data_IF_219321425210
#
_entry.id   IF_219321425210
#
_cell.length_a   1.000
_cell.length_b   1.000
_cell.length_c   1.000
_cell.angle_alpha   90.00
_cell.angle_beta   90.00
_cell.angle_gamma   90.00
#
_symmetry.space_group_name_H-M   'P 1'
#
loop_
_entity.id
_entity.type
_entity.pdbx_description
1 polymer ?
#
# COMPACT_ATOMS: atom_id res chain seq x y z
N UNK A 1 44.36 -10.32 -27.88
CA UNK A 1 45.23 -9.70 -26.81
C UNK A 1 45.15 -10.01 -25.51
N UNK A 2 44.11 -10.21 -24.78
CA UNK A 2 44.13 -10.61 -23.47
C UNK A 2 44.72 -11.77 -22.80
N UNK A 3 44.03 -12.89 -23.44
CA UNK A 3 44.66 -14.01 -23.53
C UNK A 3 45.96 -14.41 -23.45
N UNK A 4 46.81 -13.85 -24.55
CA UNK A 4 48.10 -14.08 -25.07
C UNK A 4 48.98 -13.16 -23.66
N UNK A 5 48.33 -11.67 -23.21
CA UNK A 5 49.42 -11.26 -22.14
C UNK A 5 49.38 -12.35 -20.67
N UNK A 6 48.06 -12.64 -20.33
CA UNK A 6 47.94 -13.63 -19.13
C UNK A 6 48.90 -14.98 -19.24
N UNK A 7 48.88 -15.55 -20.35
CA UNK A 7 49.78 -16.78 -21.16
C UNK A 7 51.10 -16.30 -20.56
N UNK A 8 51.77 -15.22 -21.10
CA UNK A 8 53.35 -14.64 -20.70
C UNK A 8 53.48 -13.95 -19.06
N UNK A 9 52.54 -13.58 -18.67
CA UNK A 9 52.61 -13.01 -17.22
C UNK A 9 52.39 -14.57 -16.18
N UNK A 10 51.56 -15.60 -16.49
CA UNK A 10 50.70 -16.64 -15.81
C UNK A 10 52.16 -17.13 -15.04
N UNK A 11 53.29 -17.31 -15.75
CA UNK A 11 54.31 -18.27 -14.86
C UNK A 11 55.06 -17.58 -13.98
N UNK A 12 55.24 -16.06 -14.25
CA UNK A 12 56.15 -15.09 -12.91
C UNK A 12 55.08 -14.91 -11.97
N UNK A 13 53.66 -14.48 -12.53
CA UNK A 13 52.82 -14.69 -10.97
C UNK A 13 52.76 -16.04 -10.66
N UNK A 14 52.67 -16.92 -10.89
CA UNK A 14 52.43 -18.28 -10.09
C UNK A 14 53.54 -18.63 -9.40
N UNK A 15 54.49 -18.26 -9.87
CA UNK A 15 55.86 -18.33 -9.18
C UNK A 15 55.79 -17.21 -7.54
N UNK A 16 55.98 -16.79 -7.91
CA UNK A 16 55.74 -15.19 -7.23
C UNK A 16 54.56 -15.90 -5.88
N UNK A 17 53.28 -16.25 -6.27
CA UNK A 17 52.39 -16.76 -5.61
C UNK A 17 52.94 -17.51 -4.77
N UNK A 18 53.33 -18.71 -5.44
CA UNK A 18 54.15 -19.88 -4.39
C UNK A 18 55.22 -19.42 -3.56
N UNK A 19 56.24 -18.66 -4.00
CA UNK A 19 57.07 -18.33 -2.80
C UNK A 19 56.78 -17.40 -2.01
N UNK A 20 55.78 -16.59 -2.38
CA UNK A 20 55.38 -15.62 -0.84
C UNK A 20 53.98 -16.17 -0.81
N UNK A 21 53.65 -17.44 -0.20
CA UNK A 21 52.40 -17.57 -0.17
C UNK A 21 51.54 -16.70 1.35
N UNK A 22 52.35 -16.59 2.04
CA UNK A 22 51.97 -15.72 3.16
C UNK A 22 51.16 -14.67 2.88
N UNK A 23 52.47 -13.56 1.82
CA UNK A 23 51.42 -13.08 1.17
C UNK A 23 50.47 -12.33 0.41
N UNK A 24 50.33 -13.67 -0.68
CA UNK A 24 49.52 -13.75 -1.32
C UNK A 24 48.06 -13.71 -0.27
N UNK A 25 47.90 -14.64 0.15
CA UNK A 25 46.74 -15.41 1.27
C UNK A 25 46.63 -14.04 1.93
N UNK A 26 46.78 -12.62 2.26
CA UNK A 26 46.54 -11.46 2.35
C UNK A 26 45.45 -11.13 1.62
N UNK A 27 45.84 -10.94 0.40
CA UNK A 27 44.67 -10.48 -0.88
C UNK A 27 42.97 -11.34 -0.05
N UNK A 28 43.21 -12.81 -0.49
CA UNK A 28 41.57 -13.06 -0.39
C UNK A 28 40.70 -12.84 1.36
N UNK A 29 42.05 -12.51 2.36
CA UNK A 29 41.41 -12.41 3.35
C UNK A 29 41.65 -11.11 3.95
N UNK A 30 42.09 -9.83 3.22
CA UNK A 30 41.75 -8.58 3.05
C UNK A 30 40.31 -8.39 2.32
N UNK A 31 40.29 -9.09 1.44
CA UNK A 31 38.54 -9.28 0.20
C UNK A 31 37.11 -9.56 1.26
N UNK A 32 37.78 -10.56 1.70
CA UNK A 32 36.57 -11.43 2.84
C UNK A 32 36.44 -10.32 3.88
N UNK A 33 37.42 -9.59 4.17
CA UNK A 33 37.35 -8.78 5.34
C UNK A 33 36.26 -7.37 4.83
N UNK A 34 36.92 -6.99 3.77
CA UNK A 34 36.33 -5.77 3.13
C UNK A 34 34.86 -6.26 2.39
N UNK A 35 34.46 -7.52 2.12
CA UNK A 35 33.07 -8.27 1.81
C UNK A 35 32.38 -8.26 3.23
N UNK A 36 32.77 -8.68 4.65
CA UNK A 36 32.30 -8.45 5.82
C UNK A 36 31.76 -7.13 6.37
N UNK A 37 32.71 -6.26 5.88
CA UNK A 37 32.60 -4.93 6.77
C UNK A 37 31.61 -4.07 5.69
N UNK A 38 31.31 -4.41 4.64
CA UNK A 38 30.57 -4.02 3.10
C UNK A 38 29.02 -4.61 3.78
N UNK A 39 28.90 -5.87 3.80
CA UNK A 39 27.48 -6.41 4.12
C UNK A 39 27.03 -6.13 6.07
N UNK A 40 28.34 -5.51 6.53
CA UNK A 40 27.22 -4.93 7.89
C UNK A 40 26.56 -3.18 7.65
N UNK A 41 27.11 -2.84 6.60
CA UNK A 41 26.42 -1.72 5.76
C UNK A 41 25.77 -1.92 5.20
N UNK A 42 25.48 -2.80 4.43
CA UNK A 42 23.81 -2.60 3.66
C UNK A 42 22.97 -2.93 4.79
N UNK A 43 21.83 -2.47 4.38
CA UNK A 43 20.77 -2.41 4.52
C UNK A 43 19.99 -4.13 4.53
N UNK A 44 18.94 -4.85 4.90
CA UNK A 44 18.19 -5.99 4.72
C UNK A 44 17.07 -5.51 4.24
N UNK A 45 16.61 -5.81 2.90
CA UNK A 45 15.34 -5.65 2.43
C UNK A 45 14.16 -6.96 1.76
N UNK A 46 13.03 -7.29 1.98
CA UNK A 46 12.85 -8.96 1.51
C UNK A 46 12.48 -8.67 0.02
N UNK A 47 12.28 -7.57 -0.90
CA UNK A 47 12.06 -7.47 -1.78
C UNK A 47 12.55 -5.93 -2.19
N UNK A 48 13.45 -5.33 -3.71
CA UNK A 48 13.72 -4.32 -3.85
C UNK A 48 12.65 -3.71 -4.45
N UNK A 49 12.00 -2.41 -3.75
CA UNK A 49 11.06 -1.50 -5.02
C UNK A 49 11.14 -1.89 -6.14
N UNK A 50 10.13 -2.54 -6.90
CA UNK A 50 10.05 -2.58 -8.07
C UNK A 50 10.04 -1.31 -8.87
N UNK A 51 10.06 -0.77 -9.90
CA UNK A 51 9.44 0.43 -10.99
C UNK A 51 8.73 -0.21 -12.13
N UNK A 52 7.14 -0.22 -11.66
CA UNK A 52 6.30 -0.71 -12.20
C UNK A 52 5.58 0.45 -13.52
N UNK A 53 6.25 1.85 -13.12
CA UNK A 53 5.33 3.17 -14.40
C UNK A 53 4.18 3.61 -14.13
N UNK A 54 3.88 3.16 -12.12
CA UNK A 54 2.92 3.72 -11.69
C UNK A 54 2.52 3.58 -9.87
N UNK A 55 1.85 4.23 -9.64
CA UNK A 55 1.67 4.28 -8.75
C UNK A 55 0.27 4.41 -8.17
N UNK A 56 -0.11 3.53 -7.08
CA UNK A 56 -1.27 3.59 -6.42
C UNK A 56 -1.46 4.59 -5.19
N UNK A 57 -2.15 5.31 -5.18
CA UNK A 57 -2.68 6.34 -4.10
C UNK A 57 -3.60 5.42 -3.46
N UNK A 58 -4.05 5.19 -2.29
CA UNK A 58 -5.20 4.84 -1.18
C UNK A 58 -4.99 6.02 0.06
N UNK A 59 -5.43 6.98 -0.04
CA UNK A 59 -6.12 7.60 1.18
C UNK A 59 -7.43 7.37 1.77
N UNK A 60 -7.90 7.44 2.65
CA UNK A 60 -9.33 6.98 3.45
C UNK A 60 -9.89 8.45 3.59
N UNK A 61 -11.11 8.02 3.62
CA UNK A 61 -12.02 9.56 4.05
C UNK A 61 -12.45 9.04 5.61
N UNK A 62 -12.62 10.16 6.70
CA UNK A 62 -13.19 10.00 7.71
C UNK A 62 -14.38 9.19 7.89
N UNK A 63 -14.48 7.90 8.99
CA UNK A 63 -15.68 7.52 8.83
C UNK A 63 -17.03 7.41 8.87
N UNK A 64 -17.65 8.82 9.59
CA UNK A 64 -18.19 9.74 9.11
C UNK A 64 -18.72 10.22 7.59
N UNK A 65 -17.85 10.07 6.81
CA UNK A 65 -17.95 10.69 5.32
C UNK A 65 -18.91 10.21 4.65
N UNK A 66 -20.17 11.60 4.20
CA UNK A 66 -21.09 10.49 3.32
C UNK A 66 -20.74 10.35 2.15
N UNK A 67 -21.66 9.46 1.23
CA UNK A 67 -21.22 9.34 -0.17
C UNK A 67 -21.12 10.73 -1.19
N UNK A 68 -22.11 11.87 -1.05
CA UNK A 68 -21.60 13.14 -1.64
C UNK A 68 -20.28 13.30 -1.56
N UNK A 69 -19.65 13.29 -0.42
CA UNK A 69 -18.43 13.98 0.06
C UNK A 69 -17.78 13.25 -0.33
N UNK A 70 -17.65 11.74 -0.25
CA UNK A 70 -16.58 10.93 -1.11
C UNK A 70 -16.37 10.91 -2.21
N UNK A 71 -17.94 11.18 -3.54
CA UNK A 71 -17.78 11.74 -4.83
C UNK A 71 -16.82 12.73 -5.21
N UNK A 72 -17.09 13.91 -4.15
CA UNK A 72 -16.47 14.84 -4.04
C UNK A 72 -14.86 15.06 -4.15
N UNK A 73 -14.89 14.32 -3.28
CA UNK A 73 -13.26 13.92 -3.14
C UNK A 73 -12.18 13.03 -4.16
N UNK A 74 -13.26 12.15 -4.54
CA UNK A 74 -12.53 11.43 -5.77
C UNK A 74 -12.36 12.02 -7.21
N UNK A 75 -13.47 13.15 -7.60
CA UNK A 75 -13.23 14.13 -8.73
C UNK A 75 -12.42 14.65 -8.05
N UNK A 76 -12.17 15.48 -6.83
CA UNK A 76 -10.81 16.79 -6.85
C UNK A 76 -10.13 15.33 -6.92
N UNK A 77 -9.34 14.99 -6.38
CA UNK A 77 -8.47 13.65 -6.36
C UNK A 77 -8.03 13.06 -7.87
N UNK A 78 -8.63 12.97 -8.77
CA UNK A 78 -8.21 12.84 -10.38
C UNK A 78 -8.24 13.77 -10.80
N UNK A 79 -8.65 15.18 -10.55
CA UNK A 79 -8.05 16.57 -10.95
C UNK A 79 -6.88 17.30 -11.29
N UNK A 80 -6.65 16.82 -9.32
CA UNK A 80 -5.20 17.56 -9.35
C UNK A 80 -4.62 16.63 -9.76
N UNK A 81 -4.35 15.42 -9.50
CA UNK A 81 -3.64 14.14 -10.05
C UNK A 81 -3.39 14.74 -11.54
N UNK A 82 -4.30 14.31 -12.56
CA UNK A 82 -3.99 14.84 -14.13
C UNK A 82 -3.36 16.01 -14.19
N UNK A 83 -3.45 17.23 -13.50
CA UNK A 83 -2.47 18.17 -13.60
C UNK A 83 -1.04 18.09 -13.75
N UNK A 84 -0.85 17.06 -12.90
CA UNK A 84 0.89 16.78 -12.84
C UNK A 84 1.27 16.90 -14.09
N UNK A 85 1.88 17.28 -14.56
CA UNK A 85 2.74 17.14 -16.19
C UNK A 85 3.30 15.49 -16.61
N UNK A 86 4.23 14.95 -15.29
CA UNK A 86 4.65 14.30 -15.62
C UNK A 86 3.76 12.37 -15.16
N UNK A 87 2.21 13.10 -14.47
CA UNK A 87 1.10 12.04 -14.53
C UNK A 87 1.07 11.83 -16.18
N UNK A 88 0.74 10.72 -16.71
CA UNK A 88 -0.09 10.38 -17.88
C UNK A 88 -1.87 10.29 -17.79
N UNK A 89 -2.18 8.85 -16.62
CA UNK A 89 -3.44 8.68 -16.56
C UNK A 89 -3.62 8.44 -15.40
N UNK A 90 -4.82 9.45 -14.57
CA UNK A 90 -5.04 8.99 -13.03
C UNK A 90 -6.71 8.57 -13.02
N UNK A 91 -6.55 7.30 -12.29
CA UNK A 91 -8.13 6.80 -12.61
C UNK A 91 -8.74 6.23 -10.81
N UNK A 92 -9.34 7.03 -10.30
CA UNK A 92 -10.05 6.62 -9.19
C UNK A 92 -10.75 6.18 -9.40
N UNK A 93 -11.00 5.05 -8.21
CA UNK A 93 -12.07 3.69 -7.74
C UNK A 93 -11.92 4.58 -6.71
N UNK A 94 -13.60 4.51 -6.11
CA UNK A 94 -14.28 4.23 -4.87
C UNK A 94 -15.43 3.85 -4.66
N UNK A 95 -15.84 3.23 -3.43
CA UNK A 95 -16.66 2.18 -3.06
C UNK A 95 -16.16 1.12 -2.30
N UNK A 96 -17.76 0.16 -2.10
CA UNK A 96 -17.38 -0.82 -1.81
C UNK A 96 -17.39 -2.13 -2.71
N UNK A 97 -16.47 -3.10 -2.77
CA UNK A 97 -16.95 -4.19 -3.81
C UNK A 97 -17.48 -5.12 -2.97
N UNK A 98 -18.28 -5.96 -3.53
CA UNK A 98 -18.92 -7.55 -3.38
C UNK A 98 -17.94 -8.46 -3.39
N UNK A 99 -16.90 -8.21 -2.32
CA UNK A 99 -15.62 -9.60 -2.95
C UNK A 99 -15.65 -10.12 -1.74
N UNK A 100 -15.50 -11.25 -1.28
CA UNK A 100 -14.39 -11.59 -0.22
C UNK A 100 -12.98 -11.40 -0.13
N UNK A 101 -12.46 -10.78 -1.06
CA UNK A 101 -11.09 -10.60 -1.72
C UNK A 101 -10.51 -9.49 -2.01
N UNK A 102 -11.72 -8.12 -1.79
CA UNK A 102 -11.02 -6.90 -1.47
C UNK A 102 -12.05 -6.78 -0.25
N UNK A 103 -11.98 -6.56 1.03
CA UNK A 103 -12.33 -5.59 1.48
C UNK A 103 -12.33 -4.70 2.19
N UNK A 104 -12.40 -3.98 1.11
CA UNK A 104 -12.56 -2.01 0.95
C UNK A 104 -13.63 -1.19 1.52
N UNK A 105 -13.55 -1.01 2.81
CA UNK A 105 -14.44 -0.17 3.39
C UNK A 105 -14.97 1.33 2.23
N UNK A 106 -15.90 1.32 2.73
CA UNK A 106 -16.82 2.65 1.58
C UNK A 106 -15.83 3.93 1.70
N UNK A 107 -15.33 4.49 2.62
CA UNK A 107 -14.17 5.74 2.92
C UNK A 107 -13.44 5.25 1.75
N UNK A 108 -12.63 3.79 1.59
CA UNK A 108 -11.42 3.85 0.59
C UNK A 108 -11.61 4.21 -0.32
N UNK A 109 -10.29 5.20 -0.79
CA UNK A 109 -10.00 5.48 -2.26
C UNK A 109 -9.26 4.75 -2.83
N UNK A 110 -8.78 3.98 -4.16
CA UNK A 110 -7.85 3.56 -5.14
C UNK A 110 -7.30 4.49 -6.60
N UNK A 111 -6.52 5.32 -6.43
CA UNK A 111 -6.43 5.98 -7.61
C UNK A 111 -5.13 5.20 -7.98
N UNK A 112 -4.95 4.87 -9.09
CA UNK A 112 -4.40 4.17 -9.60
C UNK A 112 -3.40 5.32 -10.98
N UNK A 113 -2.36 5.76 -10.70
CA UNK A 113 -1.30 6.65 -11.34
C UNK A 113 -0.23 6.23 -12.54
N UNK A 114 -0.86 6.51 -13.05
CA UNK A 114 0.71 6.06 -14.11
C UNK A 114 0.98 7.34 -15.10
N UNK A 115 2.31 7.07 -14.59
CA UNK A 115 3.22 8.26 -14.84
C UNK A 115 4.34 8.08 -16.62
N UNK A 116 4.57 8.79 -16.84
CA UNK A 116 5.21 9.03 -17.95
C UNK A 116 6.92 8.52 -17.92
N UNK A 117 7.54 8.10 -18.72
CA UNK A 117 8.68 7.69 -18.52
C UNK A 117 9.42 8.90 -18.63
N UNK A 118 10.96 9.14 -18.79
CA UNK A 118 11.82 10.33 -17.94
C UNK A 118 12.02 10.54 -19.91
N UNK A 119 12.26 9.93 -20.66
CA UNK A 119 12.12 10.30 -22.64
C UNK A 119 11.50 9.22 -22.53
N UNK A 120 10.92 10.08 -24.08
CA UNK A 120 10.15 8.93 -25.04
C UNK A 120 11.01 7.95 -25.47
N UNK A 121 9.85 6.66 -25.10
CA UNK A 121 10.14 5.28 -25.62
C UNK A 121 9.99 5.09 -27.22
N UNK A 122 10.59 4.25 -28.00
CA UNK A 122 9.74 3.34 -29.00
C UNK A 122 9.24 2.07 -28.72
N UNK A 123 8.78 1.74 -30.04
CA UNK A 123 8.18 0.06 -29.69
C UNK A 123 8.62 -0.87 -29.05
N UNK A 124 9.96 -0.81 -29.18
CA UNK A 124 10.67 -1.98 -28.52
C UNK A 124 11.07 -1.52 -27.06
N UNK A 125 10.74 -0.15 -26.33
CA UNK A 125 10.97 0.06 -25.10
C UNK A 125 12.21 0.85 -24.91
N UNK A 126 12.99 0.87 -26.17
CA UNK A 126 14.40 2.08 -25.99
C UNK A 126 13.82 3.47 -26.36
N UNK A 127 14.85 4.03 -25.31
CA UNK A 127 14.25 5.74 -25.78
C UNK A 127 15.20 6.06 -26.62
N UNK A 128 13.78 6.96 -27.71
CA UNK A 128 13.93 7.00 -29.09
C UNK A 128 14.61 8.93 -29.11
N UNK A 129 15.54 9.29 -30.32
CA UNK A 129 15.82 9.95 -30.27
C UNK A 129 15.12 11.01 -31.72
N UNK A 130 15.31 12.20 -31.48
CA UNK A 130 14.61 13.50 -32.58
C UNK A 130 15.60 14.55 -32.77
N UNK A 131 15.15 14.82 -33.64
CA UNK A 131 15.78 16.14 -34.33
C UNK A 131 15.89 17.41 -34.05
N UNK A 132 16.89 17.55 -33.81
CA UNK A 132 17.63 19.18 -33.16
C UNK A 132 18.29 20.02 -34.22
N UNK A 133 18.13 21.44 -34.20
CA UNK A 133 18.78 22.08 -34.58
C UNK A 133 20.12 22.52 -34.07
N UNK A 134 21.18 23.38 -35.18
CA UNK A 134 22.37 23.40 -34.35
C UNK A 134 22.36 24.42 -33.16
N UNK A 135 21.33 25.06 -32.66
CA UNK A 135 20.74 25.92 -31.29
C UNK A 135 20.28 24.90 -30.24
N UNK A 136 20.36 23.63 -30.32
CA UNK A 136 20.08 22.38 -29.80
C UNK A 136 18.09 22.67 -29.56
N UNK A 137 17.38 23.22 -30.64
CA UNK A 137 15.77 23.19 -29.97
C UNK A 137 15.71 22.19 -31.12
N UNK A 138 14.55 21.41 -30.47
CA UNK A 138 13.72 20.62 -31.25
C UNK A 138 12.65 20.56 -32.38
N UNK A 139 12.47 20.35 -33.63
CA UNK A 139 11.95 20.32 -34.61
C UNK A 139 10.93 19.75 -34.56
N UNK A 140 9.69 20.25 -34.83
CA UNK A 140 8.07 20.22 -34.86
C UNK A 140 7.88 19.59 -35.99
N UNK A 141 7.05 18.55 -36.46
CA UNK A 141 6.18 18.24 -37.51
C UNK A 141 5.74 19.72 -38.04
N UNK A 142 4.86 20.63 -37.51
CA UNK A 142 4.48 21.73 -37.87
C UNK A 142 4.96 22.65 -38.29
N UNK A 143 6.52 22.36 -38.11
CA UNK A 143 7.32 23.38 -39.08
C UNK A 143 8.02 24.53 -37.83
N UNK A 144 7.59 24.47 -36.63
CA UNK A 144 7.96 25.11 -35.43
C UNK A 144 9.39 24.52 -34.60
N UNK A 145 9.77 25.15 -33.87
CA UNK A 145 10.60 24.51 -32.99
C UNK A 145 10.16 24.60 -31.43
N UNK A 146 10.90 24.20 -30.81
CA UNK A 146 10.95 23.86 -29.09
C UNK A 146 12.62 23.79 -28.25
N UNK A 147 13.00 25.01 -27.40
CA UNK A 147 13.55 24.97 -27.13
C UNK A 147 13.41 24.10 -25.46
N UNK A 148 13.90 23.39 -24.78
CA UNK A 148 13.95 23.22 -23.22
C UNK A 148 13.81 24.11 -22.50
N UNK A 149 15.09 25.32 -22.70
CA UNK A 149 15.79 25.96 -21.95
C UNK A 149 14.71 27.38 -21.70
N UNK A 150 13.48 27.08 -22.64
CA UNK A 150 12.96 28.49 -22.84
C UNK A 150 11.43 27.98 -21.71
N UNK A 151 11.51 26.96 -20.97
CA UNK A 151 10.63 26.78 -20.15
C UNK A 151 10.16 25.06 -20.38
N UNK A 152 9.39 24.19 -19.13
CA UNK A 152 9.00 23.00 -19.46
C UNK A 152 7.80 23.44 -20.59
N UNK A 153 7.49 22.73 -21.17
CA UNK A 153 6.24 21.81 -21.98
C UNK A 153 6.14 20.69 -22.82
N UNK A 154 4.96 19.89 -22.22
CA UNK A 154 5.12 18.63 -22.56
C UNK A 154 4.58 18.65 -24.48
N UNK A 155 5.14 18.21 -25.04
CA UNK A 155 5.47 17.56 -26.81
C UNK A 155 5.17 16.76 -26.60
N UNK A 156 4.05 16.33 -28.03
CA UNK A 156 3.58 14.94 -27.41
C UNK A 156 4.36 14.29 -29.11
N UNK A 157 4.70 12.67 -28.44
CA UNK A 157 5.61 12.34 -29.36
C UNK A 157 5.75 12.24 -31.33
N UNK A 158 4.26 12.70 -31.33
CA UNK A 158 3.81 12.78 -33.03
C UNK A 158 4.09 13.91 -33.11
N UNK A 159 4.14 14.71 -32.39
CA UNK A 159 4.55 16.42 -32.90
C UNK A 159 6.36 16.23 -33.36
N UNK A 160 7.41 15.31 -32.62
CA UNK A 160 8.62 15.11 -32.67
C UNK A 160 8.96 14.74 -33.81
N UNK A 161 9.90 15.03 -34.82
CA UNK A 161 10.77 14.31 -35.99
C UNK A 161 11.69 13.47 -35.45
N UNK A 162 11.31 11.87 -35.83
CA UNK A 162 12.55 10.96 -35.03
C UNK A 162 13.97 11.22 -35.81
N UNK A 163 14.99 10.71 -35.16
CA UNK A 163 16.21 10.78 -35.85
C UNK A 163 16.97 10.00 -34.64
N UNK A 164 17.72 9.70 -35.67
CA UNK A 164 19.03 8.74 -35.03
C UNK A 164 20.31 9.04 -34.60
N UNK A 165 20.59 10.82 -35.42
CA UNK A 165 21.67 11.40 -34.87
C UNK A 165 21.09 12.49 -33.59
N UNK A 166 19.58 13.09 -33.50
CA UNK A 166 19.47 14.00 -32.79
C UNK A 166 19.54 13.23 -31.09
N UNK A 167 19.06 14.19 -30.29
CA UNK A 167 18.93 13.84 -29.02
C UNK A 167 17.46 13.50 -28.41
N UNK A 168 17.72 12.83 -27.08
CA UNK A 168 16.60 12.14 -26.87
C UNK A 168 15.48 12.97 -26.01
N UNK A 169 14.46 13.47 -26.07
CA UNK A 169 13.27 14.40 -25.18
C UNK A 169 12.79 13.99 -23.94
N UNK A 170 12.87 14.52 -23.10
CA UNK A 170 13.14 14.81 -21.83
C UNK A 170 10.89 15.02 -21.53
N UNK A 171 10.10 13.76 -21.05
CA UNK A 171 8.64 14.64 -20.75
C UNK A 171 8.82 14.72 -19.42
N UNK A 172 9.99 15.29 -18.28
CA UNK A 172 9.49 15.71 -16.78
C UNK A 172 10.34 17.20 -17.02
N UNK A 173 9.69 17.34 -16.16
CA UNK A 173 10.57 18.84 -15.51
C UNK A 173 11.39 18.61 -14.81
N UNK A 174 12.37 20.08 -14.99
CA UNK A 174 13.72 19.62 -14.74
C UNK A 174 13.62 19.49 -13.33
N UNK A 175 13.20 19.79 -12.16
CA UNK A 175 13.43 19.83 -10.92
C UNK A 175 12.91 18.27 -10.45
N UNK A 176 12.39 17.53 -11.41
CA UNK A 176 12.00 16.19 -11.17
C UNK A 176 13.07 15.56 -11.79
N UNK A 177 13.46 14.59 -10.64
CA UNK A 177 14.76 13.68 -11.11
C UNK A 177 14.60 12.35 -11.28
N UNK A 178 13.72 11.75 -10.08
CA UNK A 178 13.22 10.45 -10.43
C UNK A 178 11.83 9.91 -9.54
N UNK A 179 10.85 9.02 -9.81
CA UNK A 179 10.18 8.60 -9.43
C UNK A 179 9.61 9.11 -7.94
N UNK A 180 10.76 9.11 -7.01
CA UNK A 180 10.31 10.01 -5.75
C UNK A 180 9.37 11.42 -5.91
N UNK A 181 10.04 12.21 -6.42
CA UNK A 181 9.69 13.27 -6.42
C UNK A 181 8.75 13.37 -7.26
N UNK A 182 8.26 12.36 -8.28
CA UNK A 182 6.57 12.46 -8.81
C UNK A 182 5.72 12.26 -7.50
N UNK A 183 6.23 10.93 -6.92
CA UNK A 183 5.38 10.84 -5.41
C UNK A 183 5.68 11.86 -4.39
N UNK A 184 6.15 12.76 -4.34
CA UNK A 184 6.05 13.86 -3.34
C UNK A 184 5.20 14.72 -4.26
N UNK A 185 5.24 14.90 -5.17
CA UNK A 185 4.17 16.23 -5.83
C UNK A 185 2.79 15.31 -5.72
N UNK A 186 2.75 14.34 -6.35
CA UNK A 186 1.61 13.86 -5.67
C UNK A 186 0.69 13.68 -4.00
N UNK A 187 1.59 13.94 -3.01
CA UNK A 187 1.54 14.04 -2.08
C UNK A 187 1.07 15.33 -1.51
N UNK A 188 1.55 16.23 -2.56
CA UNK A 188 1.61 17.54 -2.15
C UNK A 188 0.36 18.23 -2.63
N UNK A 189 -0.31 17.62 -3.69
CA UNK A 189 -1.78 17.84 -4.54
C UNK A 189 -2.83 17.37 -3.87
N UNK A 190 -2.74 15.82 -3.54
CA UNK A 190 -3.98 15.24 -3.05
C UNK A 190 -4.04 15.80 -1.56
N UNK A 191 -3.00 16.12 -0.70
CA UNK A 191 -3.57 16.47 0.40
C UNK A 191 -5.17 17.07 0.79
N UNK A 192 -5.98 16.61 1.13
CA UNK A 192 -7.66 17.74 1.32
C UNK A 192 -7.91 17.62 2.86
N UNK A 193 -8.53 18.27 2.98
CA UNK A 193 -9.23 17.98 4.76
C UNK A 193 -9.98 16.99 4.54
N UNK A 194 -9.96 16.28 5.54
CA UNK A 194 -10.88 14.82 5.51
C UNK A 194 -10.52 13.55 4.76
N UNK A 195 -9.32 13.78 4.35
CA UNK A 195 -8.64 12.41 3.48
C UNK A 195 -7.21 12.32 4.59
N UNK A 196 -7.12 10.99 4.73
CA UNK A 196 -5.66 10.44 5.39
C UNK A 196 -4.87 10.60 4.45
N UNK A 197 -3.31 10.79 5.04
CA UNK A 197 -2.33 10.52 4.13
C UNK A 197 -2.20 8.94 3.60
N UNK A 198 -1.57 8.71 2.01
CA UNK A 198 -1.05 7.36 1.73
C UNK A 198 0.01 7.11 1.89
N UNK A 199 0.62 5.88 2.58
CA UNK A 199 1.86 5.65 1.87
C UNK A 199 2.32 5.43 0.27
N UNK A 200 3.41 5.49 -0.25
CA UNK A 200 4.00 5.34 -1.45
C UNK A 200 3.70 3.64 -1.64
N UNK A 201 2.77 3.44 -2.50
CA UNK A 201 2.57 1.98 -2.72
C UNK A 201 2.56 2.04 -4.87
N UNK A 202 2.79 0.70 -5.15
CA UNK A 202 2.68 0.43 -6.56
C UNK A 202 1.98 -0.52 -6.57
N UNK A 203 0.91 -0.91 -8.05
CA UNK A 203 -0.07 -1.64 -7.99
C UNK A 203 0.32 -2.87 -7.29
N UNK A 204 1.18 -3.90 -8.28
CA UNK A 204 1.13 -5.24 -7.75
C UNK A 204 1.85 -5.17 -6.77
N UNK A 205 3.31 -4.78 -6.09
CA UNK A 205 3.39 -4.50 -4.55
C UNK A 205 2.49 -4.36 -3.54
N UNK A 206 1.51 -3.38 -3.89
CA UNK A 206 0.46 -3.38 -2.94
C UNK A 206 -0.85 -4.82 -2.76
N UNK A 207 -1.29 -5.03 -3.62
CA UNK A 207 -1.38 -6.59 -3.92
C UNK A 207 -1.21 -7.88 -3.49
N UNK A 208 0.35 -7.79 -3.87
CA UNK A 208 1.02 -8.47 -2.90
C UNK A 208 1.06 -8.61 -1.24
N UNK A 209 1.05 -7.26 -0.98
CA UNK A 209 1.14 -7.28 0.35
C UNK A 209 0.26 -7.19 1.29
N UNK A 210 -1.09 -6.47 0.38
CA UNK A 210 -2.49 -6.74 1.04
C UNK A 210 -2.98 -8.37 1.50
N UNK A 211 -2.88 -9.01 0.26
CA UNK A 211 -3.36 -10.84 0.23
C UNK A 211 -2.07 -11.37 1.00
N UNK A 212 -1.09 -10.82 1.20
CA UNK A 212 -0.40 -11.60 2.65
C UNK A 212 -0.50 -11.13 3.72
N UNK A 213 -0.69 -10.05 3.94
CA UNK A 213 -0.43 -9.20 4.92
C UNK A 213 -2.06 -8.69 5.98
N UNK A 214 -2.75 -8.26 4.93
CA UNK A 214 -4.07 -7.58 5.07
C UNK A 214 -3.98 -6.52 5.64
N UNK A 215 -2.56 -5.66 5.40
CA UNK A 215 -2.21 -4.19 5.21
C UNK A 215 -2.48 -3.57 3.79
N UNK A 216 -2.09 -2.26 4.09
CA UNK A 216 -2.51 -1.75 2.91
C UNK A 216 -1.27 -0.47 2.67
N UNK A 217 -0.22 -1.11 3.52
CA UNK A 217 0.93 -0.88 3.53
C UNK A 217 2.47 -1.64 3.28
N UNK A 218 3.71 -1.32 3.03
CA UNK A 218 4.66 -2.25 2.93
C UNK A 218 5.11 -2.52 4.68
N UNK A 219 5.23 -1.75 5.24
CA UNK A 219 5.42 -1.66 6.82
C UNK A 219 4.06 -1.21 7.90
N UNK A 220 3.58 -2.04 8.89
CA UNK A 220 2.67 -1.65 9.79
C UNK A 220 2.85 -2.61 10.67
N UNK A 221 2.08 -1.77 11.75
CA UNK A 221 1.87 -2.97 13.30
C UNK A 221 0.54 -3.55 13.26
N UNK A 222 0.55 -4.81 14.05
CA UNK A 222 -0.98 -5.70 13.86
C UNK A 222 -0.74 -5.13 15.33
N UNK A 223 -2.13 -4.93 16.01
CA UNK A 223 -2.63 -4.34 17.35
C UNK A 223 -3.78 -5.70 17.67
N UNK A 224 -3.37 -6.71 18.31
CA UNK A 224 -4.73 -7.24 18.95
C UNK A 224 -4.96 -6.70 20.29
N UNK A 225 -6.36 -7.12 20.39
CA UNK A 225 -7.26 -6.96 21.65
C UNK A 225 -8.23 -7.37 21.89
N UNK A 226 -9.15 -7.36 23.13
CA UNK A 226 -10.44 -7.86 24.04
C UNK A 226 -11.44 -7.06 22.82
N UNK A 227 -11.28 -6.05 22.61
CA UNK A 227 -12.79 -5.12 21.95
C UNK A 227 -11.70 -3.84 20.56
N UNK A 228 -13.09 -3.94 19.73
CA UNK A 228 -12.50 -2.97 19.11
C UNK A 228 -12.04 -1.19 20.04
N UNK A 229 -12.61 -1.37 21.27
CA UNK A 229 -12.25 -0.04 21.59
C UNK A 229 -10.85 0.30 22.14
N UNK A 230 -10.44 -0.75 22.56
CA UNK A 230 -9.19 -0.87 23.41
C UNK A 230 -8.10 -1.13 22.34
N UNK A 231 -8.16 -1.83 21.35
CA UNK A 231 -7.69 -1.43 19.96
C UNK A 231 -7.40 -0.32 19.92
N UNK A 232 -8.79 1.15 19.61
CA UNK A 232 -8.39 1.58 18.67
C UNK A 232 -7.66 2.98 19.61
N UNK A 233 -7.88 3.15 21.30
CA UNK A 233 -7.02 3.34 22.24
C UNK A 233 -5.49 3.46 22.43
N UNK A 234 -5.78 1.59 22.25
CA UNK A 234 -3.73 1.65 21.74
C UNK A 234 -3.26 1.86 20.32
N UNK A 235 -3.99 1.51 19.68
CA UNK A 235 -3.53 2.27 18.45
C UNK A 235 -3.28 3.99 17.90
N UNK A 236 -4.37 4.50 18.44
CA UNK A 236 -3.57 5.42 18.73
C UNK A 236 -2.63 6.34 19.33
N UNK A 237 -2.21 5.38 20.47
CA UNK A 237 -1.27 5.45 21.38
C UNK A 237 0.12 5.16 20.28
N UNK A 238 0.13 4.34 20.17
CA UNK A 238 1.65 3.79 18.90
C UNK A 238 1.34 4.21 17.79
N UNK A 239 0.64 4.66 17.16
CA UNK A 239 0.43 5.98 15.98
C UNK A 239 1.44 7.57 16.55
N UNK A 240 1.05 7.70 17.80
CA UNK A 240 1.76 8.85 17.77
C UNK A 240 3.68 8.72 18.45
N UNK A 241 3.30 7.02 19.15
CA UNK A 241 4.48 6.95 19.44
C UNK A 241 5.79 6.79 18.01
N UNK A 242 5.01 5.90 16.97
CA UNK A 242 5.55 6.12 16.01
C UNK A 242 6.16 7.08 14.93
N UNK A 243 5.57 8.56 15.51
CA UNK A 243 6.09 9.82 14.57
C UNK A 243 6.88 10.21 15.09
N UNK A 244 7.75 9.57 16.27
CA UNK A 244 8.68 10.44 16.77
C UNK A 244 10.12 9.37 16.27
N UNK A 245 9.51 8.35 15.48
CA UNK A 245 11.03 7.48 15.25
C UNK A 245 11.60 8.41 14.05
N UNK A 246 12.68 8.22 14.18
CA UNK A 246 13.76 9.16 13.37
C UNK A 246 13.48 8.87 11.94
N UNK A 247 13.82 7.56 11.73
CA UNK A 247 13.88 6.23 10.32
C UNK A 247 12.40 6.65 9.74
N UNK A 248 11.22 7.18 10.28
CA UNK A 248 10.10 6.69 9.76
C UNK A 248 9.36 8.54 9.62
N UNK A 249 8.69 8.67 8.32
CA UNK A 249 8.02 9.67 7.84
C UNK A 249 6.81 10.04 8.76
N UNK A 250 6.72 10.87 9.62
CA UNK A 250 5.83 11.17 10.25
C UNK A 250 4.48 11.39 10.10
N UNK A 251 4.36 11.99 8.47
CA UNK A 251 3.00 12.50 8.32
C UNK A 251 2.29 11.15 7.57
N UNK A 252 3.23 9.74 7.25
CA UNK A 252 2.85 8.48 6.45
C UNK A 252 1.71 7.98 8.10
N UNK A 253 2.15 7.86 9.02
CA UNK A 253 2.00 7.58 10.33
C UNK A 253 0.29 7.42 10.23
N UNK A 254 -0.26 6.85 10.48
CA UNK A 254 -1.74 5.95 10.53
C UNK A 254 -2.25 5.35 11.16
N UNK A 255 -3.06 5.19 12.08
CA UNK A 255 -3.88 4.24 12.53
C UNK A 255 -5.12 3.56 11.85
N UNK A 256 -5.07 2.79 10.80
CA UNK A 256 -7.31 2.50 10.14
C UNK A 256 -8.11 2.20 11.46
N UNK A 257 -8.60 3.63 11.60
CA UNK A 257 -10.05 3.68 12.90
C UNK A 257 -10.50 2.32 11.98
N UNK A 258 -10.94 1.91 13.37
CA UNK A 258 -12.23 0.94 13.42
C UNK A 258 -13.70 1.12 13.71
N UNK A 259 -13.82 2.52 14.59
CA UNK A 259 -14.52 2.72 15.35
C UNK A 259 -14.90 4.08 14.91
N UNK A 260 -16.45 4.44 14.75
CA UNK A 260 -16.55 6.04 14.35
C UNK A 260 -17.93 5.59 13.87
N UNK A 261 -18.03 4.79 12.75
CA UNK A 261 -19.10 4.87 11.49
C UNK A 261 -20.39 5.09 12.51
N UNK A 262 -21.19 6.57 11.81
CA UNK A 262 -22.53 6.83 12.67
C UNK A 262 -23.54 5.77 11.61
N UNK A 263 -24.13 4.81 12.91
CA UNK A 263 -25.26 3.93 12.56
C UNK A 263 -26.58 5.07 12.65
N UNK A 264 -27.62 4.78 12.16
CA UNK A 264 -28.59 4.95 12.68
C UNK A 264 -29.45 3.89 13.19
N UNK A 265 -29.58 3.93 14.76
CA UNK A 265 -30.10 2.80 14.68
C UNK A 265 -31.99 2.62 15.87
N UNK A 266 -32.58 1.82 14.84
CA UNK A 266 -34.42 1.74 15.15
C UNK A 266 -34.24 0.96 16.33
N UNK A 267 -34.24 1.55 17.45
CA UNK A 267 -34.78 0.63 18.72
C UNK A 267 -36.24 0.04 19.06
N UNK A 268 -36.31 -0.78 18.79
CA UNK A 268 -37.93 -1.55 18.78
C UNK A 268 -38.48 -1.52 20.32
N UNK A 269 -39.42 -0.91 20.91
CA UNK A 269 -40.56 -0.65 21.49
C UNK A 269 -41.33 -2.19 21.74
N UNK A 270 -40.84 -2.91 21.95
CA UNK A 270 -42.26 -4.24 22.15
C UNK A 270 -43.19 -4.03 22.69
N UNK A 271 -43.32 -3.17 24.21
CA UNK A 271 -44.86 -2.57 25.00
C UNK A 271 -45.58 -2.11 23.65
N UNK A 272 -45.18 -0.97 23.29
CA UNK A 272 -45.83 -0.25 22.01
C UNK A 272 -46.38 -0.88 21.02
N UNK A 273 -45.32 -2.05 20.51
CA UNK A 273 -45.96 -2.57 19.55
C UNK A 273 -46.96 -3.72 19.68
N UNK A 274 -47.04 -4.50 21.30
CA UNK A 274 -47.86 -5.40 21.48
C UNK A 274 -49.32 -4.44 21.37
N UNK A 275 -49.01 -3.73 22.29
CA UNK A 275 -50.42 -2.54 22.44
C UNK A 275 -50.63 -2.49 21.25
N UNK A 276 -50.31 -2.02 20.13
CA UNK A 276 -51.07 -1.37 18.56
C UNK A 276 -50.99 -2.48 17.84
N UNK A 277 -50.64 -3.88 18.06
CA UNK A 277 -51.05 -5.58 17.65
C UNK A 277 -50.25 -5.38 16.85
N UNK A 278 -48.81 -5.00 16.72
CA UNK A 278 -47.71 -4.99 15.37
C UNK A 278 -46.72 -5.89 15.86
N UNK A 279 -46.42 -7.20 14.98
CA UNK A 279 -45.52 -7.95 15.05
C UNK A 279 -43.97 -7.60 14.65
N UNK A 280 -42.93 -7.77 15.20
CA UNK A 280 -41.26 -7.37 14.91
C UNK A 280 -41.32 -7.78 13.33
N UNK A 281 -41.76 -9.27 13.25
CA UNK A 281 -41.37 -9.26 11.84
C UNK A 281 -42.23 -8.13 10.33
N UNK A 282 -43.00 -7.94 10.93
CA UNK A 282 -44.29 -7.00 10.22
C UNK A 282 -43.41 -5.41 10.06
N UNK A 283 -42.95 -5.08 11.03
CA UNK A 283 -42.27 -4.06 11.33
C UNK A 283 -40.72 -4.10 10.24
N UNK A 284 -40.20 -5.55 10.81
CA UNK A 284 -38.61 -5.05 10.16
C UNK A 284 -38.86 -5.66 8.89
N UNK A 285 -39.86 -6.17 8.28
CA UNK A 285 -40.16 -6.36 6.71
C UNK A 285 -40.09 -5.05 6.07
N UNK A 286 -41.07 -4.29 6.42
CA UNK A 286 -41.45 -2.72 6.43
C UNK A 286 -39.86 -2.00 6.37
N UNK A 287 -39.29 -1.78 7.40
CA UNK A 287 -38.44 -1.29 7.22
C UNK A 287 -37.71 -1.44 6.75
N UNK A 288 -37.21 -2.66 6.26
CA UNK A 288 -36.23 -3.40 5.20
C UNK A 288 -36.46 -2.57 3.77
N UNK A 289 -37.73 -2.93 3.56
CA UNK A 289 -38.63 -2.13 1.90
C UNK A 289 -38.30 -0.80 2.37
N UNK A 290 -38.44 -0.10 2.79
CA UNK A 290 -38.59 1.37 2.87
C UNK A 290 -37.21 2.06 3.44
N UNK A 291 -36.92 1.90 3.30
CA UNK A 291 -35.19 2.22 4.44
C UNK A 291 -34.10 1.24 3.32
N UNK A 292 -33.96 0.21 3.32
CA UNK A 292 -32.85 -0.39 3.02
C UNK A 292 -33.14 -0.83 1.16
N UNK A 293 -34.46 -0.99 1.49
CA UNK A 293 -35.18 -1.76 -0.34
C UNK A 293 -35.17 -3.01 -0.78
N UNK A 294 -36.18 -3.64 -1.08
CA UNK A 294 -36.41 -4.96 -1.12
C UNK A 294 -36.11 -5.23 -2.73
N UNK A 295 -35.51 -6.45 -2.71
CA UNK A 295 -35.27 -6.74 -4.48
C UNK A 295 -36.75 -7.41 -5.05
N UNK A 296 -37.91 -7.11 -5.85
CA UNK A 296 -38.65 -7.54 -5.98
C UNK A 296 -38.61 -9.02 -7.36
N UNK A 297 -37.68 -8.71 -7.81
CA UNK A 297 -37.37 -9.66 -9.45
C UNK A 297 -35.95 -9.06 -10.04
N UNK A 298 -35.53 -9.68 -11.36
CA UNK A 298 -34.54 -8.94 -11.98
C UNK A 298 -34.42 -9.22 -13.26
N UNK A 299 -34.84 -7.95 -14.02
CA UNK A 299 -34.52 -8.24 -15.68
C UNK A 299 -33.51 -8.58 -16.35
N UNK A 300 -33.61 -9.18 -17.11
CA UNK A 300 -32.37 -9.70 -17.88
C UNK A 300 -32.29 -8.95 -19.63
N UNK A 301 -31.03 -8.42 -19.89
CA UNK A 301 -31.18 -7.06 -20.99
C UNK A 301 -29.65 -7.82 -21.15
N UNK A 302 -29.81 -8.98 -22.51
CA UNK A 302 -28.66 -9.57 -22.94
C UNK A 302 -28.41 -10.47 -22.22
N UNK A 303 -27.12 -10.07 -22.02
CA UNK A 303 -26.36 -11.15 -20.80
C UNK A 303 -26.44 -10.40 -19.24
N UNK A 304 -26.76 -8.72 -19.39
CA UNK A 304 -27.08 -8.23 -18.20
C UNK A 304 -27.90 -8.50 -17.01
N UNK A 305 -27.88 -8.68 -15.84
CA UNK A 305 -29.31 -8.59 -15.28
C UNK A 305 -29.19 -7.84 -14.24
N UNK A 306 -30.18 -6.83 -14.13
CA UNK A 306 -30.62 -5.42 -13.30
C UNK A 306 -31.56 -5.75 -12.75
N UNK A 307 -31.19 -5.73 -10.97
CA UNK A 307 -32.39 -5.84 -9.36
C UNK A 307 -33.59 -4.77 -9.70
N UNK A 308 -34.57 -5.36 -9.99
CA UNK A 308 -35.53 -3.94 -9.34
C UNK A 308 -35.70 -4.20 -8.03
N UNK A 309 -35.53 -3.04 -7.82
CA UNK A 309 -35.73 -2.89 -5.96
C UNK A 309 -37.11 -1.61 -5.71
N UNK A 310 -37.49 -2.00 -4.96
CA UNK A 310 -38.83 -1.23 -4.15
C UNK A 310 -38.19 -0.61 -3.14
N UNK A 311 -38.47 0.45 -2.64
CA UNK A 311 -37.64 1.37 -1.83
C UNK A 311 -38.24 2.50 -1.72
N UNK A 312 -38.46 3.15 -0.22
CA UNK A 312 -39.06 4.85 -0.62
C UNK A 312 -38.20 5.67 -1.00
N UNK A 313 -38.96 6.54 -1.66
CA UNK A 313 -37.81 7.76 -2.17
C UNK A 313 -37.12 8.56 -1.01
N UNK A 314 -35.96 9.54 -1.82
CA UNK A 314 -35.21 9.60 -0.41
C UNK A 314 -35.58 10.48 0.71
N UNK A 315 -36.73 10.92 0.09
CA UNK A 315 -36.94 12.38 0.45
C UNK A 315 -38.02 11.90 2.09
N UNK A 316 -38.24 10.54 2.20
CA UNK A 316 -39.49 9.92 3.02
C UNK A 316 -37.96 9.11 4.04
N UNK A 317 -36.57 8.99 3.79
CA UNK A 317 -35.35 8.38 4.13
C UNK A 317 -34.33 8.95 5.12
N UNK A 318 -34.31 10.23 4.51
CA UNK A 318 -32.65 10.38 4.28
C UNK A 318 -32.38 11.51 5.49
N UNK A 319 -33.45 11.63 6.14
CA UNK A 319 -32.95 12.03 8.15
C UNK A 319 -33.99 11.26 8.96
N UNK A 320 -33.95 11.49 10.55
CA UNK A 320 -34.47 10.97 11.51
C UNK A 320 -36.07 11.11 11.28
N UNK A 321 -36.44 12.42 11.36
CA UNK A 321 -37.57 13.13 11.00
C UNK A 321 -38.55 12.17 10.44
N UNK A 322 -37.59 12.11 9.18
CA UNK A 322 -38.75 11.67 8.23
C UNK A 322 -39.02 10.09 8.13
N UNK A 323 -37.82 9.34 8.57
CA UNK A 323 -37.66 7.80 8.90
C UNK A 323 -38.97 7.84 10.47
N UNK A 324 -39.19 9.24 11.25
CA UNK A 324 -40.08 8.55 12.60
C UNK A 324 -41.67 9.11 12.17
N UNK A 325 -41.79 9.69 10.84
CA UNK A 325 -42.84 9.38 10.37
C UNK A 325 -44.01 8.01 9.10
N UNK A 326 -42.80 6.93 9.18
CA UNK A 326 -43.04 6.53 8.21
C UNK A 326 -43.90 5.90 9.16
N UNK A 327 -45.39 5.39 8.19
CA UNK A 327 -46.57 4.57 8.42
C UNK A 327 -46.40 2.86 8.52
N UNK A 328 -46.78 2.38 9.89
CA UNK A 328 -46.87 1.32 9.79
C UNK A 328 -48.30 0.34 9.85
N UNK A 329 -48.64 -0.03 9.30
CA UNK A 329 -50.03 -0.88 8.78
C UNK A 329 -50.54 -1.61 10.21
N UNK A 330 -50.78 -1.52 11.13
CA UNK A 330 -51.35 -2.56 11.67
C UNK A 330 -52.48 -3.58 11.46
N UNK A 331 -52.66 -4.80 12.20
CA UNK A 331 -53.25 -5.96 11.82
C UNK A 331 -55.21 -5.72 11.73
N UNK A 332 -55.21 -4.59 12.35
CA UNK A 332 -56.98 -3.52 12.17
C UNK A 332 -57.08 -2.78 11.32
N UNK A 333 -55.98 -2.09 10.38
CA UNK A 333 -55.60 -1.59 8.97
C UNK A 333 -55.61 0.32 9.64
N UNK A 334 -55.33 0.42 11.01
CA UNK A 334 -54.23 1.70 11.28
C UNK A 334 -53.19 1.88 11.12
N UNK A 335 -52.92 3.23 10.74
CA UNK A 335 -51.46 3.25 10.34
C UNK A 335 -51.31 4.03 11.65
N UNK A 336 -49.62 3.28 12.20
CA UNK A 336 -49.18 4.36 13.31
C UNK A 336 -47.82 4.44 12.80
N UNK A 337 -47.13 5.55 13.17
CA UNK A 337 -45.79 6.35 12.65
C UNK A 337 -45.31 5.59 13.36
N UNK A 338 -43.43 5.16 13.11
CA UNK A 338 -42.74 4.45 13.09
C UNK A 338 -42.28 5.08 15.10
N UNK A 339 -42.34 6.46 15.18
CA UNK A 339 -41.72 6.80 16.15
C UNK A 339 -42.81 6.83 17.75
N UNK A 340 -43.90 6.00 17.12
CA UNK A 340 -44.57 5.48 18.60
C UNK A 340 -44.08 3.95 19.10
N UNK A 341 -43.58 3.11 17.65
CA UNK A 341 -43.14 1.85 18.06
C UNK A 341 -41.94 1.39 18.58
N UNK A 342 -40.68 2.94 17.90
CA UNK A 342 -39.54 2.37 17.77
C UNK A 342 -38.80 3.65 18.26
N UNK A 343 -37.32 3.72 18.82
CA UNK A 343 -36.80 4.96 18.97
C UNK A 343 -36.07 5.18 18.14
N UNK A 344 -35.51 5.90 17.55
CA UNK A 344 -34.38 6.25 16.37
C UNK A 344 -33.45 7.29 16.94
N UNK A 345 -32.00 6.47 17.02
CA UNK A 345 -30.47 7.45 17.77
C UNK A 345 -29.80 7.37 16.99
N UNK A 346 -29.11 8.47 16.77
CA UNK A 346 -27.87 7.88 16.26
C UNK A 346 -26.57 7.28 17.20
N UNK A 347 -25.96 5.79 16.77
CA UNK A 347 -25.05 5.56 17.67
C UNK A 347 -23.49 5.25 16.95
N UNK A 348 -22.68 5.13 17.64
CA UNK A 348 -21.69 4.97 16.91
C UNK A 348 -21.08 3.54 17.12
N UNK A 349 -21.07 3.37 15.77
CA UNK A 349 -20.58 1.77 15.78
C UNK A 349 -19.09 1.36 15.13
N UNK A 350 -18.80 0.17 14.61
CA UNK A 350 -17.73 -0.27 13.79
C UNK A 350 -17.66 0.19 12.35
N UNK A 351 -16.74 0.46 11.78
CA UNK A 351 -16.34 0.56 10.32
C UNK A 351 -16.40 -0.54 9.75
N UNK A 352 -15.46 -1.15 10.31
CA UNK A 352 -14.74 -2.36 9.64
C UNK A 352 -14.17 -2.88 10.93
N UNK A 353 -14.51 -4.67 10.94
CA UNK A 353 -14.19 -5.34 12.00
C UNK A 353 -13.33 -6.69 11.28
N UNK A 354 -11.79 -6.24 11.32
CA UNK A 354 -11.04 -7.38 11.05
C UNK A 354 -10.56 -7.96 12.58
N UNK A 355 -10.47 -9.58 11.99
CA UNK A 355 -9.82 -10.62 12.74
C UNK A 355 -8.89 -11.83 12.05
N UNK A 356 -8.08 -12.05 13.26
CA UNK A 356 -6.79 -12.95 12.39
C UNK A 356 -6.57 -14.09 13.49
N UNK A 357 -6.60 -15.03 13.29
CA UNK A 357 -6.38 -16.30 13.97
C UNK A 357 -7.40 -16.04 15.11
N UNK A 358 -8.78 -15.88 14.90
CA UNK A 358 -9.83 -15.73 16.20
C UNK A 358 -9.25 -14.39 17.05
N UNK A 359 -8.42 -13.41 17.22
CA UNK A 359 -8.44 -12.31 17.44
C UNK A 359 -8.62 -11.06 16.79
N UNK A 360 -8.97 -10.16 17.26
CA UNK A 360 -9.76 -8.57 16.78
C UNK A 360 -8.22 -8.24 16.67
N UNK A 361 -8.27 -7.63 15.68
CA UNK A 361 -6.75 -6.81 14.63
C UNK A 361 -7.13 -5.12 14.73
N UNK A 362 -6.54 -4.40 14.51
CA UNK A 362 -6.13 -3.40 14.09
C UNK A 362 -5.02 -2.98 13.11
N UNK A 363 -4.94 -2.20 12.93
CA UNK A 363 -3.36 -2.01 11.89
C UNK A 363 -3.07 -0.56 12.29
N UNK A 364 -1.81 -0.22 12.49
CA UNK A 364 -1.09 1.12 12.26
C UNK A 364 -0.13 1.01 11.50
N UNK A 365 -0.06 1.59 10.14
CA UNK A 365 0.50 1.53 8.80
C UNK A 365 1.54 2.77 9.00
N UNK A 366 2.79 2.97 8.01
CA UNK A 366 3.69 4.00 8.31
C UNK A 366 4.48 3.55 6.82
N UNK A 367 5.42 4.47 6.67
CA UNK A 367 6.45 4.51 5.46
C UNK A 367 7.56 5.21 5.89
N UNK A 368 8.93 4.44 5.58
CA UNK A 368 10.18 4.53 6.18
C UNK A 368 10.81 6.06 5.52
N UNK A 369 11.90 6.61 5.29
CA UNK A 369 12.57 7.81 4.54
C UNK A 369 13.45 7.20 4.19
N UNK A 370 13.41 8.00 2.66
CA UNK A 370 14.47 7.33 1.63
C UNK A 370 15.58 6.88 2.03
N UNK A 371 16.23 6.08 1.89
CA UNK A 371 17.87 5.89 1.88
C UNK A 371 17.76 4.62 3.10
N UNK A 372 16.67 4.26 3.45
CA UNK A 372 16.43 3.20 5.02
C UNK A 372 16.36 1.97 4.29
N UNK A 373 16.96 1.18 5.18
CA UNK A 373 15.97 -0.40 5.02
C UNK A 373 15.10 -0.91 5.95
N UNK A 374 13.52 -1.66 5.29
CA UNK A 374 12.88 -2.14 6.30
C UNK A 374 13.30 -2.14 7.51
N UNK A 375 14.27 -3.11 7.93
CA UNK A 375 14.68 -4.14 8.99
C UNK A 375 14.83 -3.10 9.91
N UNK A 376 16.01 -2.24 9.64
CA UNK A 376 16.10 -1.32 10.48
C UNK A 376 15.36 -0.31 10.83
N UNK A 377 14.29 0.22 9.89
CA UNK A 377 13.24 0.88 10.57
C UNK A 377 12.56 0.16 11.51
N UNK A 378 12.20 -1.35 11.56
CA UNK A 378 11.57 -1.93 12.50
C UNK A 378 12.13 -2.14 13.65
N UNK A 379 13.71 -2.31 13.47
CA UNK A 379 14.11 -2.45 14.96
C UNK A 379 14.63 -1.06 15.80
N UNK A 380 14.42 -0.31 14.83
CA UNK A 380 14.68 1.38 15.82
C UNK A 380 12.95 1.73 16.26
N UNK A 381 12.28 1.39 15.78
CA UNK A 381 10.37 1.25 16.04
C UNK A 381 10.31 0.57 17.14
N UNK A 382 10.88 -0.44 16.98
CA UNK A 382 10.96 -1.73 18.28
C UNK A 382 11.31 -0.99 19.49
N UNK A 383 12.46 -0.13 19.48
CA UNK A 383 13.55 0.04 20.28
C UNK A 383 12.62 1.77 20.76
N UNK A 384 12.06 2.49 20.18
CA UNK A 384 11.53 3.42 20.43
C UNK A 384 10.17 3.61 21.41
N UNK A 385 9.36 2.41 20.86
CA UNK A 385 7.90 2.24 21.51
C UNK A 385 8.23 0.93 22.75
N UNK A 386 8.74 0.07 23.17
CA UNK A 386 9.79 -0.12 24.26
C UNK A 386 10.17 0.52 25.17
N UNK A 387 10.93 1.35 24.49
CA UNK A 387 11.19 2.30 25.35
C UNK A 387 10.37 3.59 26.06
N UNK A 388 9.11 3.59 25.39
CA UNK A 388 8.13 4.46 25.96
C UNK A 388 7.12 3.85 26.73
N UNK A 389 7.48 2.01 26.37
CA UNK A 389 6.60 1.56 27.67
C UNK A 389 7.33 1.70 28.78
N UNK A 390 8.48 0.81 29.00
CA UNK A 390 9.15 1.26 29.89
C UNK A 390 9.37 2.48 30.71
N UNK A 391 9.27 3.65 30.13
CA UNK A 391 9.59 4.72 31.05
C UNK A 391 7.78 5.16 31.18
N UNK A 392 6.84 4.71 30.35
CA UNK A 392 5.62 4.86 31.02
C UNK A 392 4.91 5.74 30.22
N UNK A 393 5.75 6.37 29.47
CA UNK A 393 4.97 7.15 28.35
C UNK A 393 4.09 6.42 27.47
N UNK A 394 4.40 5.69 27.19
CA UNK A 394 3.39 4.47 25.81
C UNK A 394 2.47 3.56 27.32
N UNK A 395 1.23 4.07 27.50
CA UNK A 395 0.64 2.91 28.56
C UNK A 395 -0.29 1.87 27.12
N UNK A 396 0.20 0.81 26.98
CA UNK A 396 -0.91 -0.43 26.25
C UNK A 396 -2.45 -0.60 27.21
N UNK A 397 -3.31 -0.61 26.58
CA UNK A 397 -4.30 -1.20 27.43
C UNK A 397 -4.47 -2.68 27.89
N UNK A 398 -4.55 -3.10 28.90
CA UNK A 398 -4.34 -4.87 29.60
C UNK A 398 -5.41 -5.45 28.47
N UNK A 399 -4.40 -6.58 28.03
CA UNK A 399 -4.82 -7.83 27.39
C UNK A 399 -4.78 -7.38 25.81
N UNK A 400 -4.02 -5.92 25.43
CA UNK A 400 -3.56 -5.82 24.30
C UNK A 400 -1.96 -6.33 23.56
N UNK A 401 -1.63 -6.76 22.76
CA UNK A 401 -0.31 -7.11 22.33
C UNK A 401 -0.48 -6.46 20.79
N UNK A 402 1.16 -6.43 20.30
CA UNK A 402 1.18 -6.07 19.27
C UNK A 402 2.34 -6.64 18.35
N UNK A 403 2.82 -6.87 17.22
CA UNK A 403 3.50 -7.32 16.21
C UNK A 403 3.41 -6.58 15.33
N UNK A 404 4.75 -5.86 14.78
CA UNK A 404 5.59 -5.75 13.80
C UNK A 404 4.92 -6.87 12.29
N UNK A 405 4.32 -6.28 11.30
CA UNK A 405 3.93 -6.87 9.55
C UNK A 405 4.56 -6.19 8.92
N UNK A 406 4.35 -6.96 7.61
CA UNK A 406 4.11 -6.21 5.98
C UNK A 406 5.75 -7.31 5.65
N UNK A 407 5.95 -6.53 4.83
CA UNK A 407 7.56 -7.01 4.68
C UNK A 407 8.52 -7.73 4.94
N UNK A 408 8.48 -6.78 6.03
CA UNK A 408 9.34 -6.87 7.54
C UNK A 408 9.47 -8.73 8.03
N UNK A 409 8.08 -9.09 8.05
CA UNK A 409 7.80 -10.22 8.46
C UNK A 409 8.09 -11.58 7.24
N UNK A 410 8.22 -11.30 6.20
CA UNK A 410 8.08 -12.21 5.27
C UNK A 410 10.32 -12.28 5.37
N UNK A 411 10.76 -11.38 5.28
CA UNK A 411 12.00 -11.52 5.47
C UNK A 411 12.20 -12.20 6.44
N UNK A 412 12.21 -12.23 7.86
CA UNK A 412 12.07 -13.25 8.96
C UNK A 412 12.05 -14.16 8.80
N UNK A 413 10.70 -14.95 8.25
CA UNK A 413 10.62 -16.04 7.70
C UNK A 413 11.60 -16.70 6.53
N UNK A 414 12.28 -15.76 5.85
CA UNK A 414 12.64 -16.07 4.70
C UNK A 414 14.28 -16.28 5.89
N UNK A 415 14.63 -15.71 6.74
CA UNK A 415 15.59 -15.65 7.31
C UNK A 415 15.87 -16.86 7.89
N UNK A 416 15.24 -16.83 8.83
CA UNK A 416 14.80 -18.18 9.74
C UNK A 416 14.85 -19.36 8.95
N UNK A 417 14.39 -19.55 7.66
CA UNK A 417 14.25 -20.98 6.68
C UNK A 417 15.83 -20.89 5.87
N UNK A 418 16.48 -20.04 5.54
CA UNK A 418 18.00 -19.75 5.14
C UNK A 418 18.99 -20.49 6.01
N UNK A 419 18.74 -19.72 7.09
CA UNK A 419 19.48 -20.46 8.70
C UNK A 419 19.63 -21.81 8.74
N UNK A 420 18.72 -22.78 8.48
CA UNK A 420 18.85 -23.97 8.38
C UNK A 420 18.84 -24.73 6.83
N UNK A 421 18.46 -24.42 5.50
CA UNK A 421 18.38 -24.79 4.50
C UNK A 421 20.10 -24.74 4.05
N UNK A 422 20.86 -23.65 4.22
CA UNK A 422 22.25 -22.69 3.96
C UNK A 422 22.83 -23.98 4.23
N UNK A 423 23.23 -24.22 5.84
CA UNK A 423 24.22 -25.55 6.61
C UNK A 423 23.82 -27.00 6.09
N UNK A 424 22.08 -27.06 5.41
CA UNK A 424 22.87 -28.28 5.69
C UNK A 424 22.90 -28.51 3.70
N UNK A 425 22.86 -27.69 2.85
CA UNK A 425 23.00 -27.90 1.59
C UNK A 425 24.59 -28.03 1.68
N UNK A 426 24.98 -26.86 2.27
CA UNK A 426 26.80 -26.99 2.37
C UNK A 426 27.08 -28.25 2.79
N UNK A 427 26.40 -29.07 4.11
CA UNK A 427 26.84 -30.41 4.59
C UNK A 427 26.80 -31.01 3.58
N UNK A 428 25.80 -31.57 2.36
CA UNK A 428 25.38 -32.00 1.95
C UNK A 428 26.47 -32.07 0.40
N UNK A 429 26.80 -31.01 -0.11
CA UNK A 429 28.21 -30.73 -1.24
C UNK A 429 29.34 -31.12 -0.20
N UNK A 430 29.56 -31.24 0.69
CA UNK A 430 30.93 -31.54 1.64
C UNK A 430 30.59 -33.27 1.64
N UNK A 431 29.57 -33.55 1.75
CA UNK A 431 29.68 -35.28 2.11
C UNK A 431 29.45 -35.86 0.22
N UNK A 432 29.16 -34.82 -0.46
CA UNK A 432 29.44 -35.32 -1.99
C UNK A 432 30.79 -35.24 -2.07
N UNK A 433 31.25 -33.93 -2.01
CA UNK A 433 32.83 -34.37 -2.04
C UNK A 433 33.65 -35.18 -1.21
N UNK A 434 32.89 -35.39 -0.38
CA UNK A 434 33.72 -36.67 0.51
C UNK A 434 33.65 -37.95 -0.05
N UNK A 435 32.69 -38.60 -0.61
CA UNK A 435 32.31 -39.66 -1.37
C UNK A 435 33.73 -39.42 -2.48
N UNK A 436 33.10 -38.59 -3.37
CA UNK A 436 34.06 -38.34 -4.28
C UNK A 436 35.78 -38.61 -3.70
N UNK A 437 36.31 -37.71 -2.99
CA UNK A 437 37.63 -37.39 -2.80
C UNK A 437 38.21 -38.99 -1.94
N UNK A 438 36.84 -39.71 -0.79
CA UNK A 438 36.98 -40.34 0.22
C UNK A 438 38.28 -40.31 1.31
N UNK A 439 38.83 -38.51 1.11
CA UNK A 439 39.75 -37.79 2.31
C UNK A 439 38.96 -36.82 3.00
N UNK A 440 38.93 -36.25 3.87
CA UNK A 440 38.67 -35.19 4.63
C UNK A 440 39.19 -34.11 3.84
N UNK A 441 40.41 -33.91 4.17
CA UNK A 441 41.16 -32.76 3.61
C UNK A 441 40.84 -32.93 2.43
N UNK A 442 41.51 -33.16 1.54
CA UNK A 442 41.02 -33.23 0.33
C UNK A 442 39.50 -32.93 -0.23
N UNK A 443 38.22 -33.31 0.28
CA UNK A 443 36.98 -32.58 0.29
C UNK A 443 36.56 -31.34 0.62
N UNK A 444 37.66 -30.87 1.98
CA UNK A 444 37.48 -29.36 2.81
C UNK A 444 38.41 -28.55 1.10
N UNK A 445 39.64 -28.68 1.26
CA UNK A 445 40.52 -27.97 0.03
C UNK A 445 39.12 -27.68 -1.02
N UNK A 446 38.84 -28.28 -1.74
CA UNK A 446 37.72 -28.40 -2.93
C UNK A 446 36.38 -27.40 -2.80
N UNK A 447 35.91 -28.25 -1.16
CA UNK A 447 34.91 -27.03 -0.59
C UNK A 447 35.01 -25.44 -0.38
N UNK A 448 36.59 -25.48 0.04
CA UNK A 448 36.67 -23.66 0.16
C UNK A 448 37.67 -22.89 -1.22
N UNK A 449 37.23 -23.94 -2.09
CA UNK A 449 37.67 -23.01 -3.63
C UNK A 449 36.78 -23.27 -4.30
#
# INVERSE_FOLDING_TARGET
ALLWLLVIYYERILRWCLNNRWKFMLLPIATILCGILIWKRIGQEFMPSLNEGSFLLMPTSMPHTGIEQNLNYIEALDKRLAAIPEVETAIGKWGRVNSALDPAPAQMFENTINYRPEYILNEDGKRERFKVNRKGEYLLRNGGTYNPADGFRLIPADSLIPDRKGDYFRQWRPEIKNTDDIWQQIVNVTHLPGLTSAPKLQPIEARLVMLSTGMRAPMGLKIYGPDLETIEQSGKAIEQALKDVPSVIPSSVFYDRAVGAPYLEIKLNRDNMARYGVNVEDLQEILSAAVGGMILTKTIEGCERFPVRLRYARELRDNPEALSMLLVPTATGAQIPLKELADIEYARGAQMIQSENTFLVGYVIFDKKQGKAEVDVVKEATKVIEGKIQNGELKLTKGVSYKFAGNYEQQERATARLMIVVPLALLIVLLVLYFQFKTLAASLIHFSG
#
